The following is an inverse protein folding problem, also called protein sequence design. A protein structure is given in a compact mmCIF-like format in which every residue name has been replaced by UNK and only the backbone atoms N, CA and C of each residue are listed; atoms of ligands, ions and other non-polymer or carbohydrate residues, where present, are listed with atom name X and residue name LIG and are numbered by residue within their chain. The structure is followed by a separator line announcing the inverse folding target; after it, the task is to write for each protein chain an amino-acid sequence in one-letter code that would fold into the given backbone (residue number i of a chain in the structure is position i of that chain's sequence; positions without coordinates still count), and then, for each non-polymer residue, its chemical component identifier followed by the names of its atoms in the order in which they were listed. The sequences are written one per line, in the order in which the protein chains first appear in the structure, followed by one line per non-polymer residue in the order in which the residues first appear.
data_IF_928134674817
#
_entry.id   IF_928134674817
#
_cell.length_a   1.000
_cell.length_b   1.000
_cell.length_c   1.000
_cell.angle_alpha   90.00
_cell.angle_beta   90.00
_cell.angle_gamma   90.00
#
_symmetry.space_group_name_H-M   'P 1'
#
loop_
_entity.id
_entity.type
_entity.pdbx_description
1 polymer ?
#
# COMPACT_ATOMS: atom_id res chain seq x y z
N UNK A 1 -1.48 -17.43 8.11
CA UNK A 1 -0.92 -16.98 7.08
C UNK A 1 -2.85 -16.40 6.25
N UNK A 2 -1.92 -15.37 5.03
CA UNK A 2 -2.82 -15.14 4.23
C UNK A 2 -2.25 -16.25 2.51
N UNK A 3 -3.42 -16.80 2.23
CA UNK A 3 -3.49 -17.50 1.24
C UNK A 3 -3.39 -16.52 -0.36
N UNK A 4 -2.54 -17.08 -0.97
CA UNK A 4 -2.50 -15.91 -2.38
C UNK A 4 -3.53 -16.71 -2.99
N UNK A 5 -4.32 -15.98 -4.33
CA UNK A 5 -5.49 -15.74 -4.91
C UNK A 5 -5.05 -16.50 -6.04
N UNK A 6 -3.54 -16.28 -6.70
CA UNK A 6 -3.88 -16.31 -8.47
C UNK A 6 -2.43 -16.34 -8.01
N UNK A 7 -1.47 -17.26 -8.79
CA UNK A 7 -0.32 -17.56 -8.99
C UNK A 7 0.07 -17.45 -10.89
N UNK A 8 0.97 -16.49 -10.90
CA UNK A 8 1.20 -15.66 -12.32
C UNK A 8 2.74 -16.62 -12.68
N UNK A 9 3.32 -16.45 -14.07
CA UNK A 9 4.02 -17.10 -14.46
C UNK A 9 5.07 -16.09 -14.91
N UNK A 10 6.43 -15.95 -14.06
CA UNK A 10 7.53 -15.04 -14.14
C UNK A 10 8.00 -14.70 -15.51
N UNK A 11 8.05 -15.82 -16.49
CA UNK A 11 8.72 -16.14 -17.55
C UNK A 11 7.97 -14.80 -18.80
N UNK A 12 6.48 -14.42 -18.51
CA UNK A 12 5.78 -14.17 -19.54
C UNK A 12 5.86 -12.30 -19.12
N UNK A 13 6.67 -11.56 -18.37
CA UNK A 13 7.43 -10.57 -18.29
C UNK A 13 8.36 -10.23 -18.73
N UNK A 14 9.08 -10.50 -18.96
CA UNK A 14 10.69 -10.47 -19.76
C UNK A 14 10.47 -10.26 -21.35
N UNK A 15 9.59 -11.65 -21.57
CA UNK A 15 9.12 -12.07 -23.04
C UNK A 15 8.27 -10.50 -23.79
N UNK A 16 7.53 -10.36 -22.99
CA UNK A 16 6.62 -9.17 -23.33
C UNK A 16 7.52 -7.31 -22.91
N UNK A 17 8.68 -7.32 -22.51
CA UNK A 17 8.77 -5.94 -21.88
C UNK A 17 8.00 -5.32 -20.91
N UNK A 18 6.81 -5.97 -20.66
CA UNK A 18 5.73 -5.52 -19.60
C UNK A 18 5.76 -5.08 -18.09
N UNK A 19 7.29 -4.28 -17.83
CA UNK A 19 7.65 -4.09 -16.52
C UNK A 19 6.42 -3.47 -15.34
N UNK A 20 5.15 -2.09 -16.22
CA UNK A 20 4.23 -1.74 -15.85
C UNK A 20 3.82 -2.91 -14.76
N UNK A 21 3.62 -4.00 -15.01
CA UNK A 21 2.83 -4.88 -13.98
C UNK A 21 3.84 -5.27 -12.55
N UNK A 22 4.79 -5.49 -12.91
CA UNK A 22 5.36 -5.76 -11.47
C UNK A 22 5.14 -4.58 -10.19
N UNK A 23 5.54 -3.61 -11.29
CA UNK A 23 5.31 -1.71 -10.46
C UNK A 23 3.61 -1.89 -10.17
N UNK A 24 2.66 -2.18 -10.58
CA UNK A 24 1.29 -2.15 -10.31
C UNK A 24 0.77 -3.28 -9.07
N UNK A 25 2.25 -4.18 -9.14
CA UNK A 25 1.36 -5.49 -8.03
C UNK A 25 2.23 -4.71 -6.87
N UNK A 26 3.61 -3.96 -7.04
CA UNK A 26 4.23 -3.31 -5.95
C UNK A 26 3.79 -2.07 -5.39
N UNK A 27 3.04 -1.90 -6.26
CA UNK A 27 1.87 0.05 -5.39
C UNK A 27 0.58 -0.74 -4.84
N UNK A 28 0.02 -2.21 -5.01
CA UNK A 28 -1.04 -2.83 -4.85
C UNK A 28 -0.96 -3.39 -3.30
N UNK A 29 0.93 -3.97 -3.47
CA UNK A 29 0.94 -4.32 -1.90
C UNK A 29 1.00 -3.14 -1.24
N UNK A 30 1.79 -2.30 -1.69
CA UNK A 30 2.02 -1.18 -0.80
C UNK A 30 0.56 -0.20 0.29
N UNK A 31 -0.63 -0.50 -1.26
CA UNK A 31 -1.78 -0.21 -0.69
C UNK A 31 -2.17 -0.96 0.30
N UNK A 32 -2.33 -2.12 0.11
CA UNK A 32 -2.63 -2.94 1.24
C UNK A 32 -2.18 -2.90 2.41
N UNK A 33 -1.03 -3.07 1.97
CA UNK A 33 -0.33 -2.97 3.87
C UNK A 33 -0.53 -1.75 4.48
N UNK A 34 -0.61 -0.38 3.95
CA UNK A 34 -1.11 0.90 4.01
C UNK A 34 -2.59 0.52 4.75
N UNK A 35 -3.64 0.15 4.28
CA UNK A 35 -4.94 0.10 4.55
C UNK A 35 -4.64 -1.05 5.56
N UNK A 36 -3.90 -2.11 6.03
CA UNK A 36 -4.01 -2.71 7.03
C UNK A 36 -3.68 -2.80 8.33
N UNK A 37 -2.59 -1.01 8.07
CA UNK A 37 -2.23 -0.30 9.60
C UNK A 37 -3.26 0.53 9.55
N UNK A 38 -4.06 0.91 8.72
CA UNK A 38 -4.94 1.63 9.06
C UNK A 38 -6.05 1.33 9.79
N UNK A 39 -6.52 -0.05 9.38
CA UNK A 39 -7.41 -1.16 9.83
C UNK A 39 -6.89 -1.45 11.40
N UNK A 40 -6.16 -1.49 11.75
CA UNK A 40 -4.97 -1.84 13.22
C UNK A 40 -5.27 -0.78 14.06
N UNK A 41 -5.42 0.85 13.54
CA UNK A 41 -5.71 1.95 14.00
C UNK A 41 -7.10 1.66 14.44
N UNK A 42 -7.86 1.34 13.53
CA UNK A 42 -9.33 1.18 14.20
C UNK A 42 -9.61 0.06 15.63
N UNK A 43 -9.41 -1.34 15.02
CA UNK A 43 -9.28 -1.70 16.16
C UNK A 43 -8.80 -1.76 17.44
N UNK A 44 -7.28 -1.39 17.17
CA UNK A 44 -7.29 -0.36 18.87
C UNK A 44 -8.33 0.41 19.68
N UNK A 45 -9.30 0.93 19.42
CA UNK A 45 -10.45 1.55 19.45
C UNK A 45 -9.67 2.73 21.06
N UNK A 46 -8.64 3.44 20.58
CA UNK A 46 -8.01 3.89 21.50
C UNK A 46 -8.80 5.61 21.37
N UNK A 47 -8.95 6.33 22.98
CA UNK A 47 -9.37 7.88 22.85
C UNK A 47 -8.88 8.50 21.84
N UNK A 48 -7.73 8.26 21.32
CA UNK A 48 -7.37 9.36 20.37
C UNK A 48 -7.13 8.91 19.12
N UNK A 49 -7.78 7.98 18.61
CA UNK A 49 -7.87 6.86 17.42
C UNK A 49 -7.54 8.17 16.02
N UNK A 50 -9.00 8.71 16.15
CA UNK A 50 -8.97 10.18 15.50
C UNK A 50 -7.74 11.04 14.57
N UNK A 51 -6.63 11.38 15.92
CA UNK A 51 -5.99 12.01 16.02
C UNK A 51 -4.84 11.34 14.93
N UNK A 52 -4.67 9.90 15.42
CA UNK A 52 -3.78 8.86 15.13
C UNK A 52 -3.88 8.79 13.34
N UNK A 53 -5.20 8.10 13.30
CA UNK A 53 -5.76 8.00 11.87
C UNK A 53 -5.50 9.49 11.08
N UNK A 54 -5.39 10.90 11.74
CA UNK A 54 -5.48 11.66 10.76
C UNK A 54 -3.97 11.88 10.09
N UNK A 55 -3.12 11.73 11.36
CA UNK A 55 -1.45 11.86 11.64
C UNK A 55 -1.38 10.56 10.03
N UNK A 56 -1.63 9.36 10.44
CA UNK A 56 -1.26 8.77 9.37
C UNK A 56 -1.68 8.64 7.90
N UNK A 57 -2.56 9.06 7.84
CA UNK A 57 -3.36 9.36 6.15
C UNK A 57 -2.16 10.81 6.02
N UNK A 58 -1.64 11.85 6.89
CA UNK A 58 -1.54 12.74 6.27
C UNK A 58 0.28 12.26 5.67
N UNK A 59 0.66 11.66 6.67
CA UNK A 59 1.45 10.67 6.49
C UNK A 59 1.80 10.02 5.01
N UNK A 60 1.05 9.10 4.67
CA UNK A 60 0.70 9.07 3.63
C UNK A 60 0.79 9.34 2.08
N UNK A 61 0.14 10.87 2.30
CA UNK A 61 0.00 11.83 1.29
C UNK A 61 1.21 13.14 1.79
N UNK A 62 2.33 12.46 2.27
CA UNK A 62 3.62 12.99 2.39
C UNK A 62 4.32 13.49 1.17
N UNK A 63 4.16 11.86 0.52
CA UNK A 63 4.81 12.65 -0.88
C UNK A 63 4.13 13.54 -1.59
N UNK A 64 5.66 14.13 -2.69
CA UNK A 64 5.45 15.19 -3.41
C UNK A 64 4.11 15.35 -4.21
N UNK A 65 3.77 14.27 -4.89
CA UNK A 65 2.95 13.69 -5.74
C UNK A 65 1.59 13.81 -5.18
N UNK A 66 1.79 13.41 -3.33
CA UNK A 66 0.34 13.97 -3.22
C UNK A 66 -0.13 14.92 -2.19
N UNK A 67 0.50 15.79 -2.91
CA UNK A 67 0.79 17.56 -2.23
C UNK A 67 -0.60 17.62 -2.09
N UNK A 68 -1.51 17.58 -2.86
CA UNK A 68 -2.75 18.07 -2.79
C UNK A 68 -3.74 17.66 -2.05
N UNK A 69 -3.66 16.15 -2.05
CA UNK A 69 -4.51 15.19 -1.09
C UNK A 69 -4.46 15.91 0.32
N UNK A 70 -3.16 15.72 0.67
CA UNK A 70 -2.32 16.52 2.18
C UNK A 70 -3.05 18.15 2.03
N UNK A 71 -3.26 18.70 1.50
CA UNK A 71 -3.94 19.73 1.89
C UNK A 71 -5.70 19.80 1.91
N UNK A 72 -5.98 18.68 1.18
CA UNK A 72 -7.65 17.85 1.69
C UNK A 72 -7.55 17.28 2.58
N UNK A 73 -7.33 16.29 3.33
CA UNK A 73 -7.16 15.70 4.38
C UNK A 73 -7.45 16.38 5.32
N UNK A 74 -6.19 17.86 5.41
CA UNK A 74 -6.33 18.69 6.30
C UNK A 74 -7.58 19.71 6.76
N UNK A 75 -8.52 19.70 5.58
CA UNK A 75 -9.65 20.66 4.94
C UNK A 75 -10.96 19.60 6.26
N UNK A 76 -10.55 18.04 5.65
CA UNK A 76 -11.64 17.26 6.39
C UNK A 76 -12.38 17.71 7.35
N UNK A 77 -13.82 17.44 7.67
CA UNK A 77 -14.28 17.39 8.93
C UNK A 77 -14.23 15.75 9.82
N UNK A 78 -13.71 15.90 11.00
CA UNK A 78 -13.71 14.42 11.31
C UNK A 78 -14.69 13.36 10.77
N UNK A 79 -16.05 13.45 10.91
CA UNK A 79 -16.65 12.56 10.32
C UNK A 79 -16.56 11.96 8.83
N UNK A 80 -16.09 12.73 7.78
CA UNK A 80 -15.65 12.70 6.39
C UNK A 80 -14.21 12.11 6.12
N UNK A 81 -13.28 12.55 7.29
CA UNK A 81 -12.28 11.73 7.76
C UNK A 81 -12.59 10.54 7.68
N UNK A 82 -13.05 10.00 9.12
CA UNK A 82 -13.89 8.60 9.24
C UNK A 82 -14.32 7.66 7.86
N UNK A 83 -14.88 8.58 7.27
CA UNK A 83 -15.58 7.76 5.92
C UNK A 83 -14.84 7.16 4.75
N UNK A 84 -13.56 8.50 4.88
CA UNK A 84 -12.09 8.14 4.16
C UNK A 84 -11.31 7.24 4.17
N UNK A 85 -10.93 7.08 5.37
CA UNK A 85 -10.22 6.35 6.75
C UNK A 85 -11.09 4.86 6.17
N UNK A 86 -12.62 4.53 6.59
CA UNK A 86 -12.91 3.52 5.98
C UNK A 86 -12.79 2.93 4.58
N UNK A 87 -12.56 3.47 3.79
CA UNK A 87 -12.08 2.93 2.34
C UNK A 87 -10.67 2.88 1.97
N UNK A 88 -10.08 3.66 2.52
CA UNK A 88 -8.71 3.56 2.99
C UNK A 88 -8.05 2.13 3.33
N UNK A 89 -9.14 1.79 4.73
CA UNK A 89 -8.60 0.39 5.67
C UNK A 89 -8.62 -0.80 4.65
N UNK A 90 -9.53 -0.89 3.80
CA UNK A 90 -9.29 -1.93 2.94
C UNK A 90 -8.16 -1.88 1.74
N UNK A 91 -7.79 -0.91 1.79
CA UNK A 91 -6.58 -0.55 0.79
C UNK A 91 -6.14 0.97 0.26
N UNK A 92 -5.46 1.50 0.62
CA UNK A 92 -5.02 2.72 0.01
C UNK A 92 -4.72 2.86 -1.73
N UNK A 93 -5.59 3.74 -2.48
CA UNK A 93 -5.48 3.86 -3.68
C UNK A 93 -4.69 4.40 -4.40
N UNK A 94 -4.20 4.08 -5.56
CA UNK A 94 -3.02 5.50 -5.94
C UNK A 94 -3.39 5.21 -7.44
N UNK A 95 -3.15 6.84 -7.65
CA UNK A 95 -3.37 7.32 -9.18
C UNK A 95 -2.53 7.19 -9.68
N UNK A 96 -1.72 7.02 -10.92
CA UNK A 96 -0.42 7.31 -11.71
C UNK A 96 -1.23 7.07 -13.25
N UNK A 97 -1.10 8.93 -13.28
CA UNK A 97 -1.19 9.01 -15.21
C UNK A 97 -0.16 8.40 -15.73
N UNK A 98 -0.74 8.82 -17.18
CA UNK A 98 -0.18 8.13 -18.08
C UNK A 98 1.15 8.33 -18.62
N UNK A 99 1.66 9.00 -18.29
CA UNK A 99 3.15 9.92 -18.76
C UNK A 99 3.34 10.33 -17.28
N UNK A 100 3.41 10.09 -16.58
CA UNK A 100 3.83 9.86 -15.10
C UNK A 100 5.08 8.95 -14.90
N UNK A 101 6.22 8.85 -14.84
CA UNK A 101 6.95 7.56 -14.45
C UNK A 101 7.10 7.77 -12.65
N UNK A 102 7.45 6.34 -12.43
CA UNK A 102 7.97 6.05 -11.24
C UNK A 102 9.25 6.57 -10.85
N UNK A 103 9.18 7.52 -9.58
CA UNK A 103 9.97 8.33 -9.12
C UNK A 103 10.62 7.17 -8.09
N UNK A 104 11.62 6.66 -8.18
CA UNK A 104 12.40 5.94 -7.45
C UNK A 104 12.51 6.63 -5.78
N UNK A 105 12.60 7.94 -5.44
CA UNK A 105 12.74 8.40 -4.16
C UNK A 105 11.24 7.93 -3.13
N UNK A 106 10.49 8.39 -4.35
CA UNK A 106 8.84 8.09 -3.80
C UNK A 106 8.62 6.93 -3.15
N UNK A 107 8.75 6.32 -4.34
CA UNK A 107 8.46 4.49 -4.23
C UNK A 107 9.35 3.81 -2.92
N UNK A 108 10.68 4.39 -2.67
CA UNK A 108 11.25 3.42 -1.49
C UNK A 108 10.76 4.21 -0.18
N UNK A 109 10.17 5.81 -0.45
CA UNK A 109 9.39 5.88 0.67
C UNK A 109 8.01 5.19 0.98
N UNK A 110 7.35 4.56 0.02
CA UNK A 110 6.24 4.27 0.36
C UNK A 110 6.58 2.89 0.75
N UNK A 111 7.49 2.34 0.64
CA UNK A 111 7.66 0.57 0.93
C UNK A 111 8.54 1.24 2.03
N UNK A 112 8.73 2.03 2.66
CA UNK A 112 9.31 2.15 4.19
C UNK A 112 8.19 2.28 5.25
N UNK A 113 7.15 3.04 4.20
CA UNK A 113 5.92 3.51 5.10
C UNK A 113 4.94 2.60 5.15
N UNK A 114 4.79 1.46 4.28
CA UNK A 114 4.31 0.03 4.37
C UNK A 114 5.03 -1.15 5.10
N UNK A 115 6.42 -0.81 5.51
CA UNK A 115 7.08 -2.04 6.04
C UNK A 115 7.01 -3.33 5.49
N UNK A 116 7.35 -2.70 3.93
CA UNK A 116 7.52 -3.88 3.40
C UNK A 116 8.88 -3.77 2.73
N UNK A 117 9.94 -4.97 2.46
CA UNK A 117 11.18 -4.95 1.86
C UNK A 117 11.62 -4.80 0.46
N UNK A 118 12.15 -3.39 0.14
CA UNK A 118 12.46 -2.53 -1.02
C UNK A 118 12.61 -3.54 -2.77
N UNK A 119 12.70 -4.94 -2.43
CA UNK A 119 12.65 -5.43 -3.46
C UNK A 119 11.19 -6.11 -3.73
N UNK A 120 10.23 -6.06 -2.77
CA UNK A 120 9.29 -5.98 -3.33
C UNK A 120 8.01 -7.87 -2.67
N UNK A 121 9.37 -8.30 -2.26
CA UNK A 121 9.32 -9.88 -2.33
C UNK A 121 8.58 -10.63 -0.49
N UNK A 122 8.05 -11.37 -0.51
CA UNK A 122 7.70 -12.04 0.74
C UNK A 122 8.04 -13.42 0.49
N UNK A 123 8.24 -14.11 1.87
CA UNK A 123 8.19 -15.48 2.07
C UNK A 123 7.19 -16.22 1.92
N UNK A 124 6.94 -17.12 1.10
CA UNK A 124 5.93 -18.03 1.10
C UNK A 124 6.01 -19.78 1.46
N UNK A 125 4.70 -20.26 1.65
CA UNK A 125 5.13 -21.50 2.31
C UNK A 125 4.29 -22.22 1.40
N UNK A 126 4.53 -23.57 0.66
CA UNK A 126 3.50 -24.64 -0.45
C UNK A 126 2.24 -25.01 0.72
N UNK A 127 1.24 -24.61 0.72
CA UNK A 127 -0.03 -24.85 1.18
C UNK A 127 -0.04 -26.25 1.41
N UNK A 128 0.13 -27.14 0.67
CA UNK A 128 0.22 -28.62 0.86
C UNK A 128 1.44 -29.34 2.22
N UNK A 129 2.67 -28.78 1.82
CA UNK A 129 3.62 -30.03 2.46
C UNK A 129 3.96 -28.88 3.62
N UNK A 130 3.53 -27.49 3.51
CA UNK A 130 3.99 -26.49 4.78
C UNK A 130 5.19 -25.70 4.97
N UNK A 131 5.74 -26.37 3.90
CA UNK A 131 7.75 -25.99 3.52
C UNK A 131 7.76 -24.77 3.44
N UNK A 132 8.70 -23.88 3.44
CA UNK A 132 9.33 -22.65 2.81
C UNK A 132 9.45 -22.88 1.44
N UNK A 133 8.92 -21.64 0.74
CA UNK A 133 9.67 -22.08 -0.76
C UNK A 133 11.05 -21.62 -1.27
N UNK A 134 11.58 -22.26 -1.70
CA UNK A 134 12.86 -21.60 -2.00
C UNK A 134 13.46 -20.36 -2.63
N UNK A 135 13.93 -19.54 -2.10
CA UNK A 135 14.17 -18.55 -3.20
C UNK A 135 15.24 -18.71 -4.80
#
# INVERSE_FOLDING_TARGET
GKSVDIALNPLGVPSRMNIGQILESHLGLIGLRLGDQIQEIFDRKQKDFLKELRAKMLEICSIPRLASEKEFIKSLSDEELLNYARDWSKGVKFATPVFEGVNIEEFSKLFEMAKIDMDGKTELYDGRTGEKIAE
#
